data_IF_149764576455
#
_entry.id   IF_149764576455
#
_cell.length_a   1.000
_cell.length_b   1.000
_cell.length_c   1.000
_cell.angle_alpha   90.00
_cell.angle_beta   90.00
_cell.angle_gamma   90.00
#
_symmetry.space_group_name_H-M   'P 1'
#
loop_
_entity.id
_entity.type
_entity.pdbx_description
1 polymer ?
#
# COMPACT_ATOMS: atom_id res chain seq x y z
N UNK A 1 -6.94 26.62 -22.19
CA UNK A 1 -7.00 25.03 -22.31
C UNK A 1 -7.95 24.61 -23.60
N UNK A 2 -7.00 23.64 -24.76
CA UNK A 2 -8.39 22.64 -25.13
C UNK A 2 -7.98 21.29 -25.53
N UNK A 3 -8.31 20.21 -24.57
CA UNK A 3 -8.23 19.45 -24.51
C UNK A 3 -6.29 18.96 -24.43
N UNK A 4 -5.90 17.95 -24.16
CA UNK A 4 -4.22 17.78 -24.19
C UNK A 4 -4.04 16.83 -25.23
N UNK A 5 -3.11 16.48 -25.93
CA UNK A 5 -2.49 15.65 -27.24
C UNK A 5 -1.11 14.73 -27.18
N UNK A 6 -0.71 15.35 -25.42
CA UNK A 6 0.88 15.15 -25.55
C UNK A 6 1.09 13.60 -24.70
N UNK A 7 2.20 14.03 -24.62
CA UNK A 7 2.67 12.80 -23.64
C UNK A 7 2.68 13.12 -22.04
N UNK A 8 1.32 12.17 -22.05
CA UNK A 8 0.68 11.87 -20.30
C UNK A 8 1.94 11.89 -19.16
N UNK A 9 3.01 11.38 -19.40
CA UNK A 9 3.61 10.83 -18.50
C UNK A 9 4.58 12.06 -17.44
N UNK A 10 5.07 13.14 -17.95
CA UNK A 10 5.76 14.28 -17.45
C UNK A 10 5.07 15.58 -17.66
N UNK A 11 4.70 15.77 -18.78
CA UNK A 11 4.30 17.64 -18.84
C UNK A 11 3.12 17.92 -17.97
N UNK A 12 1.92 16.79 -17.83
CA UNK A 12 0.16 17.01 -17.61
C UNK A 12 0.30 17.42 -15.92
N UNK A 13 1.26 16.44 -15.53
CA UNK A 13 0.63 16.97 -13.68
C UNK A 13 1.15 18.70 -13.43
N UNK A 14 2.07 18.89 -14.19
CA UNK A 14 2.57 20.32 -13.94
C UNK A 14 1.44 21.41 -14.84
N UNK A 15 0.82 20.67 -15.74
CA UNK A 15 -0.18 21.71 -16.55
C UNK A 15 -1.09 21.51 -15.91
N UNK A 16 -1.89 20.61 -14.98
CA UNK A 16 -2.70 20.34 -14.45
C UNK A 16 -2.97 21.20 -12.77
N UNK A 17 -1.45 21.41 -12.56
CA UNK A 17 -1.15 21.88 -10.69
C UNK A 17 -1.38 23.39 -11.66
N UNK A 18 -1.04 24.25 -12.48
CA UNK A 18 -1.26 25.28 -13.21
C UNK A 18 -2.44 25.88 -13.05
N UNK A 19 -3.26 24.58 -14.04
CA UNK A 19 -4.74 25.05 -14.38
C UNK A 19 -5.65 24.75 -13.28
N UNK A 20 -5.04 24.30 -12.01
CA UNK A 20 -6.07 24.18 -10.68
C UNK A 20 -5.94 25.09 -9.70
N UNK A 21 -4.82 25.78 -9.68
CA UNK A 21 -3.97 26.56 -9.35
C UNK A 21 -3.94 28.14 -9.71
N UNK A 22 -4.57 28.58 -10.63
CA UNK A 22 -3.84 29.85 -11.54
C UNK A 22 -3.15 30.67 -10.67
N UNK A 23 -3.59 31.22 -9.23
CA UNK A 23 -3.14 32.00 -8.61
C UNK A 23 -1.89 31.82 -8.20
N UNK A 24 -1.41 30.75 -8.04
CA UNK A 24 -0.04 30.58 -7.40
C UNK A 24 0.80 30.42 -8.73
N UNK A 25 0.62 30.79 -9.67
CA UNK A 25 1.56 30.64 -11.23
C UNK A 25 1.66 31.99 -12.33
N UNK A 26 0.82 33.10 -11.51
CA UNK A 26 0.40 33.96 -12.06
C UNK A 26 -0.43 34.15 -13.50
N UNK A 27 -1.04 32.90 -13.84
CA UNK A 27 -2.44 32.59 -14.31
C UNK A 27 -3.94 33.28 -14.26
N UNK A 28 -4.16 33.94 -15.12
CA UNK A 28 -5.48 34.41 -15.21
C UNK A 28 -6.95 33.57 -14.38
N UNK A 29 -7.05 33.87 -13.36
CA UNK A 29 -8.45 33.19 -13.33
C UNK A 29 -9.52 32.96 -13.23
N UNK A 30 -10.37 31.74 -13.52
CA UNK A 30 -11.75 32.31 -13.93
C UNK A 30 -12.50 31.18 -13.34
N UNK A 31 -13.44 31.22 -13.06
CA UNK A 31 -15.11 30.98 -12.29
C UNK A 31 -14.83 29.17 -12.76
N UNK A 32 -15.04 28.62 -12.05
CA UNK A 32 -15.15 26.67 -12.71
C UNK A 32 -16.63 26.55 -12.55
N UNK A 33 -17.06 26.69 -13.82
CA UNK A 33 -18.62 26.68 -14.32
C UNK A 33 -18.95 25.65 -14.80
N UNK A 34 -17.88 24.61 -14.47
CA UNK A 34 -18.54 23.48 -15.66
C UNK A 34 -18.15 22.18 -14.11
N UNK A 35 -17.93 22.10 -13.14
CA UNK A 35 -17.91 21.29 -12.18
C UNK A 35 -18.26 21.47 -10.64
N UNK A 36 -17.29 22.50 -10.15
CA UNK A 36 -17.44 22.55 -8.96
C UNK A 36 -17.29 24.54 -8.72
N UNK A 37 -19.00 24.89 -8.56
CA UNK A 37 -18.52 26.71 -8.53
C UNK A 37 -17.66 27.38 -7.82
N UNK A 38 -17.55 26.89 -6.85
CA UNK A 38 -16.63 27.43 -5.66
C UNK A 38 -14.98 27.37 -5.97
N UNK A 39 -14.45 26.77 -7.35
CA UNK A 39 -12.87 26.72 -7.10
C UNK A 39 -12.60 27.77 -8.52
N UNK A 40 -11.61 28.48 -8.41
CA UNK A 40 -10.93 29.10 -9.43
C UNK A 40 -9.91 28.23 -10.24
N UNK A 41 -9.73 28.51 -11.69
CA UNK A 41 -9.28 27.48 -12.54
C UNK A 41 -8.84 28.34 -13.80
N UNK A 42 -7.84 28.10 -14.75
CA UNK A 42 -7.26 28.37 -16.07
C UNK A 42 -8.74 28.24 -16.43
N UNK A 43 -8.42 29.46 -17.89
CA UNK A 43 -9.29 29.25 -18.81
C UNK A 43 -9.43 27.85 -19.80
N UNK A 44 -10.94 27.43 -19.59
CA UNK A 44 -11.15 26.23 -20.55
C UNK A 44 -12.10 26.51 -21.59
N UNK A 45 -11.80 25.73 -22.70
CA UNK A 45 -12.75 25.86 -23.67
C UNK A 45 -13.13 24.18 -23.97
N UNK A 46 -14.48 23.85 -23.60
CA UNK A 46 -14.94 22.82 -23.87
C UNK A 46 -14.86 22.37 -25.33
N UNK A 47 -14.89 20.82 -26.06
CA UNK A 47 -14.92 20.63 -27.52
C UNK A 47 -15.98 20.90 -28.00
N UNK A 48 -17.11 20.89 -27.55
CA UNK A 48 -18.31 21.24 -28.43
C UNK A 48 -18.08 22.61 -28.94
N UNK A 49 -17.67 23.53 -28.55
CA UNK A 49 -17.22 24.64 -28.89
C UNK A 49 -16.04 25.11 -30.10
N UNK A 50 -15.17 24.04 -30.21
CA UNK A 50 -13.96 23.71 -31.06
C UNK A 50 -14.48 23.06 -32.52
N UNK A 51 -15.70 22.68 -32.69
CA UNK A 51 -16.42 21.83 -33.77
C UNK A 51 -16.61 23.12 -35.05
N UNK A 52 -16.12 23.03 -36.03
CA UNK A 52 -16.36 24.06 -36.98
C UNK A 52 -17.78 24.02 -37.83
N UNK A 53 -18.56 22.70 -37.96
CA UNK A 53 -19.69 21.95 -38.48
C UNK A 53 -20.85 22.48 -37.46
N UNK A 54 -20.78 22.60 -36.23
CA UNK A 54 -21.74 22.99 -35.59
C UNK A 54 -21.89 24.78 -35.27
N UNK A 55 -20.88 25.35 -35.99
CA UNK A 55 -20.97 26.83 -35.78
C UNK A 55 -22.02 27.39 -37.36
N UNK A 56 -22.95 28.68 -36.81
CA UNK A 56 -23.68 29.43 -37.76
C UNK A 56 -22.45 30.49 -38.71
N UNK A 57 -22.67 30.74 -39.37
CA UNK A 57 -22.36 32.26 -39.80
C UNK A 57 -21.61 32.99 -39.11
N UNK A 58 -22.27 33.59 -37.64
CA UNK A 58 -21.64 34.27 -36.90
C UNK A 58 -20.33 33.43 -35.89
N UNK A 59 -19.97 32.58 -35.75
CA UNK A 59 -19.38 31.78 -35.17
C UNK A 59 -19.93 31.13 -33.64
N UNK A 60 -21.43 31.22 -33.93
CA UNK A 60 -22.05 30.38 -32.47
C UNK A 60 -22.43 29.48 -33.37
N UNK A 61 -21.89 28.70 -31.74
CA UNK A 61 -22.01 26.81 -31.46
C UNK A 61 -23.55 26.80 -31.49
N UNK A 62 -24.36 25.90 -32.41
CA UNK A 62 -25.55 24.93 -32.05
C UNK A 62 -24.83 23.77 -30.77
N UNK A 63 -24.71 24.06 -29.50
CA UNK A 63 -24.30 23.10 -28.01
C UNK A 63 -24.48 21.91 -27.98
N UNK A 64 -26.41 21.55 -28.99
CA UNK A 64 -26.71 21.06 -28.05
C UNK A 64 -26.84 19.30 -29.51
N UNK A 65 -26.75 20.18 -30.30
CA UNK A 65 -26.31 19.21 -31.46
C UNK A 65 -24.76 18.83 -31.31
N UNK A 66 -23.95 19.75 -30.87
CA UNK A 66 -22.58 19.35 -30.80
C UNK A 66 -21.95 18.45 -30.14
N UNK A 67 -23.03 18.46 -28.60
CA UNK A 67 -22.81 17.27 -27.54
C UNK A 67 -23.35 16.05 -28.08
N UNK A 68 -24.50 16.17 -28.90
CA UNK A 68 -25.06 15.47 -29.24
C UNK A 68 -24.02 14.07 -30.25
N UNK A 69 -23.51 14.84 -30.99
CA UNK A 69 -22.29 14.36 -32.01
C UNK A 69 -21.42 13.47 -31.17
N UNK A 70 -20.36 14.37 -30.40
CA UNK A 70 -19.70 14.15 -29.47
C UNK A 70 -20.03 12.77 -28.42
N UNK A 71 -21.35 12.91 -28.29
CA UNK A 71 -21.61 11.96 -27.20
C UNK A 71 -21.84 10.93 -27.81
N UNK A 72 -22.27 10.35 -28.76
CA UNK A 72 -22.52 9.54 -30.23
C UNK A 72 -20.97 8.70 -30.53
N UNK A 73 -19.87 9.63 -30.70
CA UNK A 73 -18.77 9.14 -30.97
C UNK A 73 -18.07 8.37 -29.72
N UNK A 74 -18.31 8.72 -28.73
CA UNK A 74 -17.94 7.98 -27.07
C UNK A 74 -18.59 6.70 -26.98
N UNK A 75 -19.97 6.57 -27.07
CA UNK A 75 -20.47 5.83 -27.24
C UNK A 75 -20.55 4.49 -27.93
N UNK A 76 -19.81 4.96 -29.51
CA UNK A 76 -19.46 4.19 -30.57
C UNK A 76 -18.42 3.43 -29.88
N UNK A 77 -17.25 4.05 -29.25
CA UNK A 77 -15.84 3.42 -28.83
C UNK A 77 -15.78 2.79 -27.72
N UNK A 78 -16.96 3.06 -26.82
CA UNK A 78 -17.24 2.06 -25.61
C UNK A 78 -17.61 0.68 -26.09
N UNK A 79 -17.99 0.36 -27.18
CA UNK A 79 -18.76 -0.65 -27.55
C UNK A 79 -18.11 -1.29 -28.32
N UNK A 80 -16.39 -1.18 -28.63
CA UNK A 80 -15.45 -1.69 -29.01
C UNK A 80 -14.29 -3.00 -28.33
N UNK A 81 -13.86 -4.07 -28.72
CA UNK A 81 -13.35 -4.63 -27.97
C UNK A 81 -11.85 -4.02 -28.01
N UNK A 82 -11.37 -3.30 -26.14
CA UNK A 82 -10.47 -2.49 -26.35
C UNK A 82 -10.89 -1.32 -26.30
N UNK A 83 -12.37 -1.05 -25.95
CA UNK A 83 -12.63 0.57 -26.68
C UNK A 83 -11.72 1.20 -25.07
N UNK A 84 -12.06 0.65 -23.82
CA UNK A 84 -11.30 1.51 -22.77
C UNK A 84 -10.36 2.85 -22.85
N UNK A 85 -9.42 1.88 -23.74
CA UNK A 85 -8.37 2.79 -23.78
C UNK A 85 -8.32 3.92 -24.88
N UNK A 86 -9.19 3.70 -25.97
CA UNK A 86 -9.64 4.49 -27.42
C UNK A 86 -10.87 5.32 -26.71
N UNK A 87 -11.30 4.97 -25.94
CA UNK A 87 -12.72 6.00 -25.00
C UNK A 87 -12.12 6.63 -24.46
N UNK A 88 -10.90 6.85 -23.74
CA UNK A 88 -9.83 7.61 -22.59
C UNK A 88 -9.49 8.68 -23.77
N UNK A 89 -8.51 8.55 -23.99
CA UNK A 89 -7.73 9.19 -25.64
C UNK A 89 -9.23 10.36 -26.18
N UNK A 90 -10.50 9.15 -26.62
CA UNK A 90 -11.20 10.18 -27.27
C UNK A 90 -11.46 11.85 -26.24
N UNK A 91 -11.66 10.89 -24.90
CA UNK A 91 -12.63 12.10 -23.76
C UNK A 91 -11.44 13.27 -23.57
N UNK A 92 -10.32 12.41 -23.53
CA UNK A 92 -8.92 13.55 -23.26
C UNK A 92 -8.67 14.51 -24.35
N UNK A 93 -8.94 14.05 -25.83
CA UNK A 93 -8.88 14.69 -26.92
C UNK A 93 -9.58 15.98 -26.79
N UNK A 94 -11.26 15.19 -26.43
CA UNK A 94 -12.36 16.45 -26.11
C UNK A 94 -13.10 16.02 -25.69
N UNK A 95 -12.52 17.21 -24.70
CA UNK A 95 -13.10 16.95 -23.08
C UNK A 95 -14.55 17.97 -22.69
N UNK A 96 -15.43 17.34 -22.47
CA UNK A 96 -16.06 18.88 -21.96
C UNK A 96 -16.40 19.31 -20.77
N UNK A 97 -15.64 18.57 -19.47
CA UNK A 97 -15.20 19.18 -18.46
C UNK A 97 -13.89 19.26 -18.16
N UNK A 98 -13.35 20.56 -16.82
CA UNK A 98 -11.35 20.27 -17.48
C UNK A 98 -10.91 18.90 -16.47
N UNK A 99 -12.05 18.28 -15.91
CA UNK A 99 -10.64 16.85 -15.31
C UNK A 99 -11.40 15.68 -16.65
N UNK A 100 -11.98 15.74 -17.53
CA UNK A 100 -11.66 15.29 -18.89
C UNK A 100 -10.64 15.17 -19.29
N UNK A 101 -9.93 16.64 -19.69
CA UNK A 101 -8.98 17.31 -20.20
C UNK A 101 -8.00 16.11 -19.44
N UNK A 102 -7.67 16.62 -17.86
CA UNK A 102 -6.70 15.90 -17.29
C UNK A 102 -7.03 14.33 -17.20
N UNK A 103 -7.37 13.37 -17.62
CA UNK A 103 -7.55 12.08 -17.31
C UNK A 103 -6.64 11.11 -17.82
N UNK A 104 -5.84 10.96 -16.88
CA UNK A 104 -4.48 10.10 -16.88
C UNK A 104 -4.85 8.84 -17.95
N UNK A 105 -3.93 7.94 -18.80
CA UNK A 105 -4.48 6.78 -18.99
C UNK A 105 -4.27 5.90 -17.77
N UNK A 106 -3.50 6.33 -16.99
CA UNK A 106 -3.85 5.17 -15.61
C UNK A 106 -5.25 5.06 -14.99
N UNK A 107 -6.01 4.21 -15.33
CA UNK A 107 -7.05 3.72 -15.03
C UNK A 107 -6.67 3.91 -13.01
N UNK A 108 -7.29 4.45 -12.37
CA UNK A 108 -6.80 4.15 -11.15
C UNK A 108 -7.29 2.98 -10.08
N UNK A 109 -6.13 2.01 -10.13
CA UNK A 109 -6.22 0.69 -9.76
C UNK A 109 -6.63 0.43 -8.47
N UNK A 110 -6.86 1.43 -8.14
CA UNK A 110 -7.82 1.28 -6.50
C UNK A 110 -9.33 1.79 -6.70
N UNK A 111 -10.12 1.54 -5.65
CA UNK A 111 -11.49 1.92 -5.77
C UNK A 111 -12.03 3.16 -5.56
N UNK A 112 -11.68 3.91 -6.67
CA UNK A 112 -11.85 5.82 -6.51
C UNK A 112 -12.76 6.25 -5.84
N UNK A 113 -14.13 5.51 -5.99
CA UNK A 113 -15.48 6.36 -5.18
C UNK A 113 -15.75 5.70 -3.70
N UNK A 114 -14.89 4.69 -3.21
CA UNK A 114 -15.07 4.60 -2.22
C UNK A 114 -13.69 5.20 -1.31
N UNK A 115 -12.57 4.92 -1.96
CA UNK A 115 -11.48 6.20 -1.47
C UNK A 115 -12.13 7.55 -1.26
N UNK A 116 -12.91 8.11 -1.78
CA UNK A 116 -13.32 9.90 -2.08
C UNK A 116 -13.90 10.11 -0.98
N UNK A 117 -15.21 8.60 -0.74
CA UNK A 117 -16.16 8.71 0.56
C UNK A 117 -15.25 8.73 1.88
N UNK A 118 -14.21 8.04 1.85
CA UNK A 118 -13.70 7.41 3.06
C UNK A 118 -13.04 8.50 3.73
N UNK A 119 -12.05 9.32 2.54
CA UNK A 119 -11.09 10.50 2.56
C UNK A 119 -11.99 11.74 3.03
N UNK A 120 -13.36 12.01 2.32
CA UNK A 120 -14.30 12.96 2.96
C UNK A 120 -14.92 12.65 4.23
N UNK A 121 -15.25 11.16 4.86
CA UNK A 121 -16.11 11.25 6.41
C UNK A 121 -14.15 11.68 7.18
N UNK A 122 -13.13 10.88 6.98
CA UNK A 122 -12.05 11.03 8.13
C UNK A 122 -11.67 12.50 8.50
N UNK A 123 -11.89 13.30 6.98
CA UNK A 123 -11.39 14.67 7.29
C UNK A 123 -12.61 15.44 7.74
N UNK A 124 -13.87 15.62 7.46
CA UNK A 124 -15.05 15.82 7.49
C UNK A 124 -15.17 15.71 9.52
N UNK A 125 -15.26 14.70 9.82
CA UNK A 125 -15.37 13.82 11.42
C UNK A 125 -13.68 14.08 11.95
N UNK A 126 -12.99 14.22 11.69
CA UNK A 126 -11.69 14.72 12.21
C UNK A 126 -11.12 13.26 12.74
N UNK A 127 -11.41 12.25 11.78
CA UNK A 127 -10.86 10.74 12.21
C UNK A 127 -9.80 10.39 12.87
N UNK A 128 -8.77 11.36 11.89
CA UNK A 128 -7.44 10.61 12.71
C UNK A 128 -6.87 11.63 13.56
N UNK A 129 -7.17 12.70 14.33
CA UNK A 129 -6.96 13.37 15.25
C UNK A 129 -7.17 12.47 16.47
N UNK A 130 -8.54 12.18 16.53
CA UNK A 130 -9.35 10.87 17.50
C UNK A 130 -8.52 9.40 17.93
N UNK A 131 -8.11 9.04 17.34
CA UNK A 131 -7.16 7.96 17.04
C UNK A 131 -5.25 7.73 17.66
N UNK A 132 -4.82 8.87 16.31
CA UNK A 132 -3.81 9.25 16.14
C UNK A 132 -2.58 9.89 17.82
N UNK A 133 -1.60 8.88 17.83
CA UNK A 133 -1.15 8.73 19.30
C UNK A 133 0.28 9.22 18.59
N UNK A 134 0.74 10.65 18.80
CA UNK A 134 2.14 11.13 18.50
C UNK A 134 3.44 10.70 19.22
N UNK A 135 4.07 9.92 18.77
CA UNK A 135 5.21 9.41 20.10
C UNK A 135 6.98 9.66 19.79
N UNK A 136 7.25 9.33 20.86
CA UNK A 136 8.94 9.47 20.66
C UNK A 136 9.14 7.91 21.32
N UNK A 137 9.97 7.26 20.90
CA UNK A 137 10.33 5.76 20.46
C UNK A 137 11.75 6.07 21.07
N UNK A 138 11.81 5.37 22.53
CA UNK A 138 13.07 4.87 23.00
C UNK A 138 13.50 3.92 23.61
N UNK A 139 14.63 3.45 23.50
CA UNK A 139 15.01 2.17 24.46
C UNK A 139 15.32 2.19 25.53
N UNK A 140 13.94 1.17 26.56
CA UNK A 140 14.31 1.22 28.09
C UNK A 140 13.96 -0.20 28.52
N UNK A 141 15.43 -1.13 28.91
CA UNK A 141 15.12 -2.21 29.37
C UNK A 141 14.67 -3.16 30.04
N UNK A 142 13.50 -2.08 31.00
CA UNK A 142 12.13 -2.10 31.76
C UNK A 142 11.00 -2.03 31.25
N UNK A 143 11.28 -1.74 29.76
CA UNK A 143 9.49 -1.49 28.91
C UNK A 143 8.84 -2.45 28.79
N UNK A 144 7.69 -3.35 29.07
CA UNK A 144 6.90 -4.48 28.80
C UNK A 144 6.93 -5.07 27.32
N UNK A 145 7.22 -4.12 26.12
CA UNK A 145 7.36 -4.00 24.86
C UNK A 145 8.65 -4.81 24.68
N UNK A 146 9.47 -5.44 24.92
CA UNK A 146 10.40 -6.17 24.37
C UNK A 146 11.70 -5.18 24.16
N UNK A 147 11.81 -3.77 25.33
CA UNK A 147 12.96 -2.88 25.60
C UNK A 147 12.59 -1.87 25.71
N UNK A 148 11.45 -1.79 24.33
CA UNK A 148 11.34 -0.16 23.94
C UNK A 148 10.27 0.53 24.22
N UNK A 149 10.26 1.96 24.47
CA UNK A 149 8.94 2.17 25.31
C UNK A 149 8.69 3.65 24.50
N UNK A 150 7.45 3.98 25.20
CA UNK A 150 7.35 5.50 24.37
C UNK A 150 7.02 6.65 24.76
N UNK A 151 6.65 7.72 24.42
CA UNK A 151 6.63 9.16 25.43
C UNK A 151 5.30 9.58 24.49
N UNK A 152 4.42 10.44 24.89
CA UNK A 152 3.37 11.02 24.13
C UNK A 152 3.94 12.58 23.87
N UNK A 153 4.04 12.72 22.61
CA UNK A 153 4.78 14.21 22.29
C UNK A 153 3.36 14.59 21.03
N UNK A 154 2.79 15.39 21.95
CA UNK A 154 1.52 16.22 20.77
C UNK A 154 2.07 17.37 20.04
N UNK A 155 3.40 17.53 20.06
CA UNK A 155 3.87 18.90 19.31
C UNK A 155 4.90 18.26 18.24
N UNK A 156 4.58 17.08 18.02
CA UNK A 156 4.99 16.57 16.66
C UNK A 156 4.05 16.77 15.34
N UNK A 157 4.40 16.88 14.53
CA UNK A 157 4.08 17.14 13.01
C UNK A 157 3.68 15.90 12.33
N UNK A 158 2.67 14.89 12.15
CA UNK A 158 2.54 14.15 11.15
C UNK A 158 2.23 14.39 9.83
N UNK A 159 2.91 13.90 8.86
CA UNK A 159 2.08 14.25 7.14
C UNK A 159 1.08 13.67 6.78
N UNK A 160 0.26 14.70 7.16
CA UNK A 160 -1.03 14.40 7.16
C UNK A 160 -1.49 14.85 5.45
N UNK A 161 -0.57 15.00 4.53
CA UNK A 161 -1.48 15.71 3.43
C UNK A 161 -0.23 15.40 2.41
N UNK A 162 -0.90 15.02 1.09
CA UNK A 162 -0.47 14.53 -0.02
C UNK A 162 -0.94 15.36 -1.41
N UNK A 163 0.07 15.56 -2.07
CA UNK A 163 1.34 15.88 -1.93
C UNK A 163 1.39 16.41 -0.83
N UNK A 164 3.05 16.66 -0.43
CA UNK A 164 3.24 16.99 0.64
C UNK A 164 3.94 18.49 0.34
N UNK A 165 3.24 19.52 1.15
CA UNK A 165 3.46 21.16 0.67
C UNK A 165 4.82 21.09 0.95
N UNK A 166 5.71 22.05 -0.18
CA UNK A 166 7.41 22.39 0.15
C UNK A 166 7.47 23.37 1.42
N UNK A 167 6.83 23.92 1.75
CA UNK A 167 6.49 24.55 3.14
C UNK A 167 6.40 23.82 4.26
N UNK A 168 6.26 22.78 4.48
CA UNK A 168 6.03 21.83 5.15
C UNK A 168 7.36 20.78 6.23
N UNK A 169 7.86 20.89 7.23
CA UNK A 169 8.86 20.29 7.41
C UNK A 169 8.27 18.70 7.30
N UNK A 170 9.50 18.42 6.40
CA UNK A 170 9.40 16.77 6.19
C UNK A 170 9.97 15.77 7.10
N UNK A 171 10.33 15.84 8.75
CA UNK A 171 10.69 15.53 9.68
C UNK A 171 9.86 14.27 10.20
N UNK A 172 8.50 14.38 9.93
CA UNK A 172 7.67 13.57 10.14
C UNK A 172 7.44 12.99 11.93
N UNK A 173 6.41 12.50 11.85
CA UNK A 173 6.36 11.51 13.45
C UNK A 173 6.03 9.79 13.01
N UNK A 174 6.05 9.10 14.28
CA UNK A 174 5.82 8.44 14.36
C UNK A 174 4.25 7.92 15.24
N UNK A 175 3.50 7.51 14.28
CA UNK A 175 2.07 7.81 14.73
C UNK A 175 1.46 6.36 15.26
N UNK A 176 1.49 6.34 16.47
CA UNK A 176 0.38 4.91 16.45
C UNK A 176 -1.11 5.05 16.93
N UNK A 177 -1.88 4.02 16.13
CA UNK A 177 -3.49 3.76 16.62
C UNK A 177 -3.36 2.86 17.38
N UNK A 178 -2.83 1.81 17.57
CA UNK A 178 -3.17 0.93 18.18
C UNK A 178 -1.78 0.32 18.79
N UNK A 179 -2.11 0.46 20.63
CA UNK A 179 -1.05 -0.02 21.18
C UNK A 179 -0.36 -1.75 21.04
N UNK A 180 0.75 -2.38 21.29
CA UNK A 180 0.98 -3.84 21.07
C UNK A 180 0.07 -4.43 22.01
N UNK A 181 -0.45 -5.55 21.65
CA UNK A 181 -1.44 -6.56 22.60
C UNK A 181 -0.90 -7.58 22.82
N UNK A 182 -0.67 -7.59 24.17
CA UNK A 182 -0.17 -8.69 25.11
C UNK A 182 -0.82 -9.99 25.32
N UNK A 183 -0.50 -10.93 25.51
CA UNK A 183 -0.61 -12.14 25.54
C UNK A 183 0.22 -13.19 26.11
N UNK A 184 -0.03 -13.42 27.59
CA UNK A 184 1.06 -13.90 28.50
C UNK A 184 2.46 -12.88 28.94
N UNK A 185 2.06 -11.52 28.88
CA UNK A 185 3.02 -10.42 29.55
C UNK A 185 4.00 -10.70 28.42
N UNK A 186 3.95 -10.49 26.83
CA UNK A 186 4.79 -10.42 25.94
C UNK A 186 3.62 -10.19 24.40
N UNK A 187 4.64 -9.24 23.74
CA UNK A 187 4.03 -9.14 22.54
C UNK A 187 4.11 -10.30 21.66
N UNK A 188 3.18 -11.34 21.52
CA UNK A 188 3.42 -12.84 20.50
C UNK A 188 3.90 -12.62 19.27
N UNK A 189 4.39 -13.77 18.61
CA UNK A 189 5.53 -14.00 17.34
C UNK A 189 4.20 -13.97 16.63
N UNK A 190 4.80 -13.30 15.45
CA UNK A 190 4.27 -12.95 14.06
C UNK A 190 2.55 -12.44 13.97
N UNK A 191 2.61 -11.62 15.44
CA UNK A 191 1.33 -10.89 15.24
C UNK A 191 0.88 -9.65 14.77
N UNK A 192 2.33 -9.22 14.44
CA UNK A 192 2.67 -7.62 13.64
C UNK A 192 3.58 -7.65 12.23
N UNK A 193 3.36 -7.27 11.51
CA UNK A 193 4.34 -7.29 10.40
C UNK A 193 4.52 -5.58 10.28
N UNK A 194 5.71 -5.39 9.72
CA UNK A 194 6.18 -3.84 8.96
C UNK A 194 6.28 -3.76 7.72
N UNK A 195 5.76 -2.91 6.97
CA UNK A 195 5.72 -2.94 5.38
C UNK A 195 7.12 -1.56 5.78
N UNK A 196 7.99 -1.23 4.94
CA UNK A 196 9.21 -0.02 4.83
C UNK A 196 9.07 0.21 3.21
N UNK A 197 8.61 1.25 2.52
CA UNK A 197 9.65 2.13 1.55
C UNK A 197 10.73 3.05 2.35
N UNK A 198 11.79 2.49 1.96
CA UNK A 198 12.96 3.33 2.25
C UNK A 198 13.11 4.30 1.24
N UNK A 199 13.87 5.48 1.08
CA UNK A 199 14.37 6.84 0.24
C UNK A 199 15.55 6.11 -0.21
N UNK A 200 16.63 6.12 -1.41
CA UNK A 200 17.64 6.23 -2.11
C UNK A 200 18.45 7.03 -1.64
N UNK A 201 18.45 8.32 -1.95
CA UNK A 201 19.50 9.51 -1.37
C UNK A 201 18.98 9.99 -0.48
N UNK A 202 20.13 10.21 0.56
CA UNK A 202 19.77 11.49 1.35
C UNK A 202 20.20 12.99 0.78
N UNK A 203 20.59 13.63 -0.29
CA UNK A 203 20.05 14.74 -1.01
C UNK A 203 18.90 15.36 -1.00
N UNK A 204 18.51 16.05 -0.27
CA UNK A 204 17.08 16.90 -0.48
C UNK A 204 16.69 17.60 -1.73
N UNK A 205 18.20 18.35 -2.21
CA UNK A 205 17.78 18.79 -3.75
C UNK A 205 17.18 17.60 -4.84
N UNK A 206 16.45 16.64 -4.28
CA UNK A 206 15.87 15.68 -5.73
C UNK A 206 14.69 16.52 -6.29
N UNK A 207 14.37 16.58 -7.48
CA UNK A 207 13.33 17.18 -8.17
C UNK A 207 12.08 16.96 -7.11
N UNK A 208 11.91 15.87 -7.36
CA UNK A 208 10.79 15.59 -6.04
C UNK A 208 11.43 13.83 -5.22
N UNK A 209 11.50 14.73 -3.64
CA UNK A 209 12.13 14.41 -2.96
C UNK A 209 11.04 12.64 -2.01
N UNK A 210 11.42 12.24 -2.33
CA UNK A 210 11.20 10.76 -1.70
C UNK A 210 11.22 10.83 -0.28
N UNK A 211 10.04 10.44 0.36
CA UNK A 211 10.02 10.26 1.59
C UNK A 211 10.09 8.43 2.27
N UNK A 212 10.96 8.30 3.22
CA UNK A 212 10.38 6.98 4.09
C UNK A 212 9.00 6.51 4.23
N UNK A 213 8.52 5.78 3.98
CA UNK A 213 7.31 5.28 4.75
C UNK A 213 7.44 3.65 5.27
N UNK A 214 6.77 3.82 6.53
CA UNK A 214 6.23 2.62 7.41
C UNK A 214 5.62 2.48 7.99
N UNK A 215 4.80 1.57 7.44
CA UNK A 215 3.54 0.71 8.48
C UNK A 215 3.36 -0.47 8.74
N UNK A 216 3.01 -0.58 10.39
CA UNK A 216 3.00 -1.69 11.31
C UNK A 216 1.41 -2.28 10.75
N UNK A 217 0.99 -3.62 10.58
CA UNK A 217 0.12 -4.01 10.64
C UNK A 217 -0.63 -5.15 11.07
N UNK A 218 -1.24 -5.86 11.71
CA UNK A 218 -1.60 -6.91 12.76
C UNK A 218 -1.63 -7.64 11.42
N UNK A 219 -1.36 -9.41 12.20
CA UNK A 219 -1.77 -10.09 11.23
C UNK A 219 -3.05 -11.19 11.69
N UNK A 220 -3.60 -11.73 10.38
CA UNK A 220 -4.83 -12.70 11.59
C UNK A 220 -4.45 -13.76 11.94
N UNK A 221 -3.14 -14.21 12.56
CA UNK A 221 -2.60 -15.42 13.28
C UNK A 221 -3.60 -15.44 14.84
N UNK A 222 -3.63 -14.30 15.63
CA UNK A 222 -4.52 -14.07 16.61
C UNK A 222 -5.71 -13.22 16.51
N UNK A 223 -6.61 -13.81 15.56
CA UNK A 223 -8.12 -13.27 15.53
C UNK A 223 -8.53 -13.00 16.76
N UNK A 224 -8.60 -14.12 17.02
CA UNK A 224 -9.51 -14.45 18.94
C UNK A 224 -9.45 -13.26 20.13
N UNK A 225 -7.97 -13.03 20.10
CA UNK A 225 -7.04 -12.34 20.42
C UNK A 225 -6.69 -10.59 20.63
N UNK A 226 -6.42 -10.56 19.45
CA UNK A 226 -5.97 -9.27 19.22
C UNK A 226 -6.45 -8.63 17.68
N UNK A 227 -7.39 -9.55 17.24
CA UNK A 227 -8.38 -8.81 16.28
C UNK A 227 -7.86 -9.23 14.64
N UNK A 228 -8.81 -8.45 14.05
CA UNK A 228 -8.40 -8.32 12.36
C UNK A 228 -6.80 -7.90 11.83
N UNK A 229 -6.60 -8.03 10.47
CA UNK A 229 -5.13 -7.19 10.51
C UNK A 229 -5.59 -5.80 10.05
N UNK A 230 -5.06 -4.52 10.60
CA UNK A 230 -5.66 -3.47 10.68
C UNK A 230 -3.92 -2.98 10.64
N UNK A 231 -3.75 -1.45 9.99
CA UNK A 231 -3.01 -0.60 10.62
C UNK A 231 -3.17 0.13 11.87
N UNK A 232 -1.64 -0.11 12.30
CA UNK A 232 -2.02 -0.20 14.22
C UNK A 232 -0.87 1.13 14.56
N UNK A 233 0.48 1.40 13.01
CA UNK A 233 1.33 2.19 13.53
C UNK A 233 1.37 2.92 11.91
N UNK A 234 1.97 4.13 12.23
CA UNK A 234 2.93 4.67 11.06
C UNK A 234 3.90 5.87 11.17
N UNK A 235 4.84 5.75 10.06
CA UNK A 235 5.73 6.92 9.74
C UNK A 235 6.27 7.32 8.68
N UNK A 236 6.13 8.29 8.30
CA UNK A 236 6.29 9.06 7.33
C UNK A 236 7.04 9.79 6.95
N UNK A 237 8.16 10.48 6.67
CA UNK A 237 8.78 11.63 6.65
C UNK A 237 10.35 11.21 6.10
N UNK A 238 11.27 12.57 6.29
CA UNK A 238 12.84 12.47 5.80
C UNK A 238 13.42 13.12 6.83
N UNK A 239 13.43 12.80 7.66
CA UNK A 239 14.03 13.43 8.84
C UNK A 239 15.53 14.14 8.34
N UNK A 240 16.46 14.84 9.09
CA UNK A 240 17.71 15.84 8.98
C UNK A 240 18.91 15.06 8.62
N UNK A 241 18.51 13.70 9.88
CA UNK A 241 19.36 12.82 9.91
C UNK A 241 19.90 11.62 9.09
N UNK A 242 18.86 11.77 7.61
CA UNK A 242 18.83 11.18 6.75
C UNK A 242 18.49 9.22 7.26
N UNK A 243 19.12 8.52 6.39
CA UNK A 243 18.39 7.29 5.99
C UNK A 243 18.63 6.17 7.60
N UNK A 244 19.26 6.76 8.51
CA UNK A 244 19.89 6.33 9.70
C UNK A 244 18.88 6.38 10.66
N UNK A 245 18.30 7.62 10.88
CA UNK A 245 17.27 8.05 12.16
C UNK A 245 16.32 7.36 11.52
N UNK A 246 15.81 7.19 10.28
CA UNK A 246 14.58 5.84 9.89
C UNK A 246 15.31 4.81 9.94
N UNK A 247 15.99 3.95 10.09
CA UNK A 247 16.08 2.84 10.06
C UNK A 247 16.61 2.84 11.79
N UNK A 248 16.46 3.36 12.78
CA UNK A 248 16.79 3.21 14.16
C UNK A 248 14.97 3.48 14.45
N UNK A 249 14.37 4.38 13.84
CA UNK A 249 12.92 4.31 14.19
C UNK A 249 11.99 3.17 14.07
N UNK A 250 12.41 2.32 12.79
CA UNK A 250 12.56 0.98 12.02
C UNK A 250 12.58 -0.04 13.15
N UNK A 251 13.71 0.03 13.35
CA UNK A 251 14.42 -0.62 14.83
C UNK A 251 13.57 -0.81 15.94
N UNK A 252 13.38 0.34 16.33
CA UNK A 252 12.67 0.55 17.93
C UNK A 252 10.65 0.52 17.01
N UNK A 253 10.27 0.45 16.47
CA UNK A 253 8.74 0.31 16.18
C UNK A 253 9.15 -1.53 15.62
N UNK A 254 10.36 -2.52 15.03
CA UNK A 254 10.27 -4.19 15.04
C UNK A 254 10.05 -4.33 16.27
N UNK A 255 11.12 -3.91 16.86
CA UNK A 255 11.05 -4.06 18.75
C UNK A 255 9.83 -4.22 19.76
N UNK A 256 9.18 -2.86 19.61
CA UNK A 256 8.02 -2.36 19.96
C UNK A 256 6.77 -3.28 19.63
N UNK A 257 7.14 -3.72 18.60
CA UNK A 257 5.79 -4.88 17.86
C UNK A 257 6.04 -6.24 17.80
N UNK A 258 7.23 -6.44 18.41
CA UNK A 258 7.91 -7.96 17.52
C UNK A 258 7.57 -8.05 16.48
N UNK A 259 7.57 -7.53 15.17
CA UNK A 259 7.20 -7.61 14.29
C UNK A 259 8.22 -7.49 12.69
N UNK A 260 7.97 -8.18 11.84
CA UNK A 260 8.97 -9.06 10.96
C UNK A 260 8.81 -7.73 10.14
N UNK A 261 10.14 -7.12 9.55
CA UNK A 261 9.96 -6.14 8.48
C UNK A 261 10.27 -6.88 7.20
N UNK A 262 9.26 -6.04 5.72
CA UNK A 262 9.30 -6.51 4.70
C UNK A 262 9.98 -5.05 4.07
N UNK A 263 10.93 -5.25 3.22
CA UNK A 263 11.35 -3.99 2.61
C UNK A 263 11.58 -4.32 1.56
N UNK A 264 12.02 -3.75 0.65
CA UNK A 264 12.48 -4.00 -1.33
C UNK A 264 13.95 -3.81 -0.88
N UNK A 265 14.17 -5.17 -1.50
CA UNK A 265 15.66 -5.43 -1.43
C UNK A 265 17.00 -4.79 -2.28
N UNK A 266 16.06 -3.95 -3.28
CA UNK A 266 16.98 -2.86 -4.42
C UNK A 266 17.02 -1.82 -3.71
N UNK A 267 16.57 -1.27 -2.91
CA UNK A 267 16.02 0.21 -2.36
C UNK A 267 16.93 0.66 -0.97
N UNK A 268 17.58 1.74 -0.57
CA UNK A 268 17.99 2.00 0.97
C UNK A 268 19.04 0.91 1.17
N UNK A 269 19.51 1.50 2.67
CA UNK A 269 20.29 0.33 3.28
C UNK A 269 20.22 -0.33 4.44
N UNK A 270 18.86 -0.62 4.66
CA UNK A 270 17.86 -1.52 5.59
C UNK A 270 19.36 -2.93 6.22
N UNK A 271 19.39 -3.76 5.36
CA UNK A 271 19.70 -4.62 5.63
C UNK A 271 21.29 -4.49 6.09
N UNK A 272 21.80 -3.62 5.36
CA UNK A 272 23.12 -3.24 5.98
C UNK A 272 23.36 -2.56 7.51
N UNK A 273 22.16 -2.10 7.91
CA UNK A 273 22.22 -1.54 9.09
C UNK A 273 21.60 -2.77 10.00
N UNK A 274 21.25 -3.31 9.71
CA UNK A 274 20.52 -4.31 10.73
C UNK A 274 21.46 -5.63 10.80
N UNK A 275 22.42 -5.45 9.98
CA UNK A 275 23.65 -6.60 9.74
C UNK A 275 24.56 -6.00 10.69
N UNK A 276 24.72 -4.56 10.71
CA UNK A 276 25.67 -4.15 11.66
C UNK A 276 25.17 -4.04 13.47
N UNK A 277 23.99 -4.03 13.46
CA UNK A 277 23.91 -4.49 14.75
C UNK A 277 23.08 -5.88 15.27
N UNK A 278 23.71 -6.77 14.52
CA UNK A 278 23.62 -8.44 14.56
C UNK A 278 21.82 -8.47 14.78
N UNK A 279 20.86 -7.84 14.10
CA UNK A 279 19.77 -7.92 14.11
C UNK A 279 18.81 -8.88 13.00
N UNK A 280 19.80 -9.27 12.09
CA UNK A 280 19.06 -9.83 10.93
C UNK A 280 17.76 -10.61 11.27
N UNK A 281 17.52 -11.60 12.44
CA UNK A 281 16.67 -12.32 12.27
C UNK A 281 14.82 -10.50 12.56
N UNK A 282 14.85 -9.64 12.37
CA UNK A 282 14.37 -8.92 12.65
C UNK A 282 13.45 -9.05 11.28
N UNK A 283 14.08 -8.98 9.98
CA UNK A 283 14.22 -9.14 8.76
C UNK A 283 13.52 -9.91 8.38
N UNK A 284 12.28 -10.14 7.19
CA UNK A 284 11.74 -11.04 6.75
C UNK A 284 12.84 -11.50 5.75
N UNK A 285 12.60 -12.74 5.47
CA UNK A 285 12.89 -13.32 4.13
C UNK A 285 12.32 -13.20 2.71
N UNK A 286 12.57 -13.41 1.80
CA UNK A 286 12.02 -13.28 0.71
C UNK A 286 10.97 -13.60 0.55
N UNK A 287 9.75 -13.30 0.31
CA UNK A 287 8.55 -14.21 0.08
C UNK A 287 8.77 -15.35 -1.34
N UNK A 288 9.27 -16.28 -0.70
CA UNK A 288 8.91 -17.65 -1.84
C UNK A 288 7.41 -17.78 -2.70
N UNK A 289 6.51 -17.82 -2.15
CA UNK A 289 5.04 -18.10 -2.45
C UNK A 289 4.50 -17.15 -3.07
N UNK A 290 4.56 -15.79 -3.07
CA UNK A 290 3.70 -14.90 -3.85
C UNK A 290 4.23 -14.60 -4.82
N UNK A 291 5.91 -14.44 -5.16
CA UNK A 291 6.96 -14.33 -6.17
C UNK A 291 6.73 -15.86 -6.85
N UNK A 292 6.90 -16.48 -6.56
CA UNK A 292 7.69 -17.67 -7.43
C UNK A 292 6.69 -18.97 -6.94
N UNK A 293 5.43 -19.15 -8.18
CA UNK A 293 4.80 -20.10 -8.12
C UNK A 293 5.11 -21.42 -8.61
N UNK A 294 6.54 -21.54 -9.53
CA UNK A 294 7.08 -22.45 -10.15
C UNK A 294 8.58 -22.80 -9.46
N UNK A 295 8.66 -22.38 -8.27
CA UNK A 295 9.98 -23.15 -7.71
C UNK A 295 10.07 -24.47 -7.49
N UNK A 296 10.22 -25.22 -8.20
CA UNK A 296 11.19 -26.47 -7.93
C UNK A 296 12.45 -26.89 -7.89
N UNK A 297 13.22 -27.45 -6.77
CA UNK A 297 14.18 -27.74 -6.53
C UNK A 297 15.06 -26.55 -5.55
N UNK A 298 15.18 -26.80 -4.38
CA UNK A 298 16.33 -26.44 -3.13
C UNK A 298 17.63 -26.87 -3.77
N UNK A 299 18.40 -25.55 -4.02
CA UNK A 299 19.92 -25.76 -3.90
C UNK A 299 19.73 -24.82 -2.56
N UNK A 300 20.50 -24.75 -2.01
CA UNK A 300 21.10 -24.15 -0.68
C UNK A 300 21.41 -22.56 -0.87
N UNK A 301 20.80 -21.90 -1.11
CA UNK A 301 20.66 -20.17 -1.55
C UNK A 301 20.96 -19.71 -0.60
N UNK A 302 21.62 -18.80 -0.83
CA UNK A 302 21.60 -17.64 0.84
C UNK A 302 20.26 -16.88 1.11
N UNK A 303 20.58 -16.93 2.06
CA UNK A 303 19.30 -16.09 2.72
C UNK A 303 18.50 -15.07 2.22
N UNK A 304 18.15 -14.76 1.34
CA UNK A 304 17.50 -13.72 0.79
C UNK A 304 16.50 -12.47 1.99
N UNK A 305 16.91 -11.52 1.72
CA UNK A 305 15.87 -11.04 2.74
C UNK A 305 15.32 -9.64 1.35
N UNK A 306 13.88 -9.67 2.61
CA UNK A 306 13.21 -8.63 1.51
C UNK A 306 12.54 -9.30 0.30
N UNK A 307 11.77 -8.61 -0.55
CA UNK A 307 11.35 -8.90 -1.63
C UNK A 307 11.68 -7.86 -2.90
N UNK A 308 12.24 -8.52 -4.26
CA UNK A 308 12.72 -8.15 -5.26
C UNK A 308 11.42 -7.38 -6.23
N UNK A 309 11.48 -6.29 -6.33
CA UNK A 309 10.42 -4.96 -6.71
C UNK A 309 11.07 -4.82 -7.96
N UNK A 310 11.99 -5.77 -9.24
CA UNK A 310 12.89 -5.47 -10.10
C UNK A 310 11.78 -5.57 -11.67
N UNK A 311 10.71 -5.90 -11.79
CA UNK A 311 9.82 -6.01 -12.89
C UNK A 311 8.25 -5.49 -12.28
N UNK A 312 7.58 -4.25 -13.26
CA UNK A 312 6.41 -4.16 -13.49
C UNK A 312 5.07 -5.19 -13.31
N UNK A 313 5.54 -6.27 -13.93
CA UNK A 313 4.61 -7.23 -13.42
C UNK A 313 4.58 -7.52 -12.13
N UNK A 314 5.76 -7.28 -11.36
CA UNK A 314 5.80 -8.10 -9.94
C UNK A 314 4.63 -7.04 -9.08
N UNK A 315 5.45 -5.65 -9.52
CA UNK A 315 4.85 -4.72 -9.03
C UNK A 315 2.92 -4.61 -9.11
N UNK A 316 2.69 -5.01 -10.34
CA UNK A 316 0.98 -4.87 -10.79
C UNK A 316 0.60 -6.51 -10.14
N UNK A 317 1.21 -7.04 -9.96
CA UNK A 317 0.71 -8.39 -9.10
C UNK A 317 0.78 -7.85 -7.03
N UNK A 318 1.18 -7.08 -6.88
CA UNK A 318 1.61 -6.82 -5.60
C UNK A 318 0.57 -5.89 -5.62
N UNK A 319 0.27 -4.89 -6.18
CA UNK A 319 -0.74 -4.17 -6.34
C UNK A 319 -2.35 -4.72 -6.00
N UNK A 320 -2.41 -5.71 -6.87
CA UNK A 320 -3.80 -6.11 -7.11
C UNK A 320 -4.32 -7.15 -5.77
N UNK A 321 -2.65 -7.49 -4.67
CA UNK A 321 -3.05 -8.01 -3.29
C UNK A 321 -3.89 -6.66 -2.82
N UNK A 322 -2.95 -5.41 -2.54
CA UNK A 322 -3.58 -4.53 -2.34
C UNK A 322 -4.72 -4.02 -2.60
N UNK A 323 -5.26 -4.14 -3.96
CA UNK A 323 -6.39 -3.39 -3.72
C UNK A 323 -7.53 -4.80 -3.41
N UNK A 324 -7.13 -5.65 -3.52
CA UNK A 324 -8.03 -7.23 -2.54
C UNK A 324 -8.11 -6.88 -1.77
N UNK A 325 -7.47 -6.61 -0.96
CA UNK A 325 -7.21 -6.28 0.77
C UNK A 325 -8.15 -5.22 0.86
N UNK A 326 -7.99 -4.49 0.03
CA UNK A 326 -8.49 -3.04 0.50
C UNK A 326 -9.92 -3.38 0.24
N UNK A 327 -10.63 -4.39 -0.68
CA UNK A 327 -11.97 -4.26 -0.90
C UNK A 327 -12.70 -5.38 -0.08
N UNK A 328 -12.09 -6.13 1.03
CA UNK A 328 -12.24 -7.37 2.10
C UNK A 328 -13.39 -6.61 2.94
N UNK A 329 -14.43 -7.59 2.80
CA UNK A 329 -15.19 -7.57 3.60
C UNK A 329 -14.97 -8.21 5.02
N UNK A 330 -14.81 -7.05 6.49
CA UNK A 330 -14.59 -7.86 7.67
C UNK A 330 -15.49 -8.43 8.72
N UNK A 331 -16.90 -7.54 8.38
CA UNK A 331 -18.24 -7.69 9.03
C UNK A 331 -19.56 -8.04 7.83
N UNK A 332 -19.76 -9.23 7.94
CA UNK A 332 -20.68 -9.07 6.47
C UNK A 332 -22.11 -8.60 7.15
N UNK A 333 -22.49 -8.04 8.11
CA UNK A 333 -23.48 -7.53 8.94
C UNK A 333 -23.57 -6.07 8.79
N UNK A 334 -21.97 -5.45 8.50
CA UNK A 334 -21.87 -4.18 8.30
C UNK A 334 -21.63 -3.47 7.11
N UNK A 335 -21.41 -4.65 6.19
CA UNK A 335 -20.61 -4.50 4.84
C UNK A 335 -19.36 -3.28 4.94
N UNK A 336 -18.35 -3.48 6.31
CA UNK A 336 -17.32 -3.05 6.48
C UNK A 336 -15.70 -3.45 6.22
N UNK A 337 -15.56 -3.02 5.10
CA UNK A 337 -14.47 -3.82 4.54
C UNK A 337 -13.20 -2.87 5.20
N UNK A 338 -11.77 -3.01 5.12
CA UNK A 338 -10.71 -2.78 4.94
C UNK A 338 -10.06 -1.48 5.29
N UNK A 339 -10.56 -1.03 3.94
CA UNK A 339 -10.47 0.66 3.47
C UNK A 339 -11.49 1.36 4.17
N UNK A 340 -12.28 0.98 5.08
CA UNK A 340 -13.36 1.98 5.50
C UNK A 340 -12.88 2.06 6.96
N UNK A 341 -11.78 1.31 7.20
CA UNK A 341 -11.18 1.60 8.95
C UNK A 341 -9.76 2.08 8.67
N UNK A 342 -9.49 2.48 7.11
CA UNK A 342 -7.92 3.36 6.61
C UNK A 342 -8.15 5.53 7.66
N UNK A 343 -7.43 5.54 8.41
CA UNK A 343 -7.64 7.07 9.22
C UNK A 343 -6.55 7.59 8.43
N UNK A 344 -5.71 7.28 8.10
CA UNK A 344 -4.57 8.57 7.57
C UNK A 344 -4.90 8.98 6.30
N UNK A 345 -4.81 10.30 6.67
CA UNK A 345 -5.43 11.01 5.02
C UNK A 345 -4.54 11.00 4.07
N UNK A 346 -3.44 11.28 4.01
CA UNK A 346 -2.09 11.44 3.49
C UNK A 346 -2.26 9.71 2.63
N UNK A 347 -2.43 8.89 3.49
CA UNK A 347 -2.35 7.36 2.54
C UNK A 347 -3.80 7.68 1.43
N UNK A 348 -4.77 8.07 2.03
CA UNK A 348 -6.06 8.03 1.05
C UNK A 348 -6.36 8.88 -0.04
N UNK A 349 -5.18 10.24 0.54
CA UNK A 349 -5.13 11.12 -0.91
C UNK A 349 -3.89 10.65 -1.83
N UNK A 350 -3.36 9.60 -1.97
CA UNK A 350 -2.26 8.77 -2.22
C UNK A 350 -2.70 7.70 -2.84
N UNK A 351 -3.59 7.18 -2.30
CA UNK A 351 -4.18 5.95 -2.96
C UNK A 351 -5.20 6.37 -4.16
N UNK A 352 -5.64 7.68 -4.05
CA UNK A 352 -6.57 7.95 -5.22
C UNK A 352 -5.52 8.77 -6.23
N UNK A 353 -4.41 9.34 -6.08
CA UNK A 353 -3.54 9.37 -6.70
C UNK A 353 -2.71 8.44 -7.93
N UNK A 354 -2.92 7.84 -7.24
CA UNK A 354 -1.66 6.21 -7.39
C UNK A 354 -1.76 5.86 -8.98
N UNK A 355 -0.41 5.88 -9.77
CA UNK A 355 -0.29 5.30 -11.16
C UNK A 355 0.70 4.60 -10.88
N UNK A 356 0.68 3.19 -11.54
CA UNK A 356 2.03 2.46 -12.11
C UNK A 356 2.92 2.72 -12.42
N UNK A 357 3.09 4.34 -13.45
CA UNK A 357 4.26 4.53 -14.07
C UNK A 357 4.95 5.96 -13.55
N UNK A 358 4.49 6.71 -13.13
CA UNK A 358 4.57 7.95 -12.28
C UNK A 358 4.27 8.33 -11.13
N UNK A 359 5.09 9.43 -10.20
CA UNK A 359 4.95 10.17 -9.27
C UNK A 359 5.48 9.14 -8.23
N UNK A 360 5.86 9.77 -7.00
CA UNK A 360 6.05 9.28 -5.86
C UNK A 360 5.12 8.82 -5.03
N UNK A 361 5.11 7.60 -4.70
CA UNK A 361 3.95 7.18 -3.99
C UNK A 361 4.57 6.07 -2.76
N UNK A 362 5.47 6.56 -2.25
CA UNK A 362 6.23 6.13 -0.82
C UNK A 362 5.28 5.45 0.22
N UNK A 363 4.22 5.38 0.64
CA UNK A 363 3.03 5.33 1.65
C UNK A 363 2.12 3.62 0.84
N UNK A 364 1.80 4.22 -0.53
CA UNK A 364 1.28 2.78 -1.35
C UNK A 364 2.03 1.89 -1.25
N UNK A 365 3.33 2.15 -1.57
CA UNK A 365 4.86 1.28 -1.94
C UNK A 365 4.76 0.50 -0.24
N UNK A 366 5.10 1.47 0.73
CA UNK A 366 5.00 0.62 2.41
C UNK A 366 3.63 -0.19 2.54
N UNK A 367 2.81 0.36 2.19
CA UNK A 367 1.37 -0.82 2.74
C UNK A 367 1.44 -2.00 1.65
N UNK A 368 1.93 -1.85 0.63
CA UNK A 368 2.28 -3.35 -0.50
C UNK A 368 3.23 -3.87 0.36
N UNK A 369 4.10 -3.53 0.97
CA UNK A 369 5.07 -4.38 1.69
C UNK A 369 4.73 -5.09 2.78
N UNK A 370 3.61 -4.65 3.27
CA UNK A 370 2.30 -4.67 4.65
C UNK A 370 1.91 -5.64 3.89
N UNK A 371 0.74 -5.75 2.46
CA UNK A 371 0.41 -6.79 2.53
C UNK A 371 1.04 -8.42 2.04
N UNK A 372 2.19 -8.04 1.09
CA UNK A 372 2.70 -8.96 0.87
C UNK A 372 3.29 -10.26 1.76
N UNK A 373 3.50 -9.40 2.81
CA UNK A 373 4.06 -10.39 4.32
C UNK A 373 3.02 -10.95 5.00
N UNK A 374 1.53 -10.08 4.86
CA UNK A 374 0.14 -10.89 5.37
C UNK A 374 -0.08 -12.54 4.17
N UNK A 375 0.10 -12.39 3.08
CA UNK A 375 -0.18 -13.18 1.56
C UNK A 375 0.64 -14.25 2.14
N UNK A 376 2.17 -14.44 2.52
CA UNK A 376 3.63 -14.93 2.53
C UNK A 376 3.07 -15.37 4.21
N UNK A 377 2.51 -15.00 4.46
CA UNK A 377 2.33 -14.84 6.15
C UNK A 377 0.57 -16.33 6.27
N UNK A 378 -0.39 -15.69 5.32
CA UNK A 378 -1.37 -16.82 4.97
C UNK A 378 -0.72 -18.15 4.26
N UNK A 379 -0.32 -18.05 3.16
CA UNK A 379 0.41 -18.98 2.19
C UNK A 379 0.99 -20.32 3.35
N UNK A 380 2.02 -19.91 4.38
CA UNK A 380 2.92 -20.39 4.66
C UNK A 380 1.87 -20.64 5.94
N UNK A 381 1.11 -20.27 6.40
CA UNK A 381 -0.09 -20.94 7.71
C UNK A 381 -0.62 -22.65 6.76
N UNK A 382 -1.51 -21.55 5.76
CA UNK A 382 -1.65 -23.35 4.71
C UNK A 382 -1.06 -24.17 4.43
N UNK A 383 0.07 -24.11 4.03
CA UNK A 383 1.03 -25.15 3.78
C UNK A 383 1.52 -25.84 5.48
N UNK A 384 1.48 -25.71 6.23
CA UNK A 384 1.45 -26.22 7.52
C UNK A 384 0.60 -26.90 7.77
N UNK A 385 -0.78 -26.64 7.83
CA UNK A 385 -2.29 -27.35 7.70
C UNK A 385 -2.31 -28.24 7.07
N UNK A 386 -1.88 -28.44 5.76
CA UNK A 386 -1.80 -29.33 4.81
C UNK A 386 -0.94 -30.52 5.45
N UNK A 387 0.17 -29.69 6.07
CA UNK A 387 1.58 -30.83 5.95
C UNK A 387 1.28 -31.50 7.12
N UNK A 388 0.10 -30.93 8.23
CA UNK A 388 -0.06 -31.24 10.01
C UNK A 388 -0.78 -32.75 9.27
N UNK A 389 -2.29 -32.23 8.60
CA UNK A 389 -3.00 -32.76 8.16
C UNK A 389 -2.49 -33.93 7.34
N UNK A 390 -1.65 -34.21 6.28
CA UNK A 390 -0.62 -35.12 5.43
C UNK A 390 0.06 -36.25 6.87
N UNK A 391 0.70 -35.72 7.97
CA UNK A 391 1.36 -36.02 8.71
C UNK A 391 0.52 -37.01 9.89
N UNK A 392 -0.96 -36.32 9.54
CA UNK A 392 -1.71 -37.10 10.41
C UNK A 392 -2.90 -38.46 9.97
N UNK A 393 -2.73 -38.30 8.58
CA UNK A 393 -3.36 -38.98 7.61
C UNK A 393 -2.05 -40.15 7.65
N UNK A 394 -1.35 -39.98 7.41
CA UNK A 394 0.30 -41.36 7.43
C UNK A 394 0.43 -42.07 8.90
N UNK A 395 0.25 -41.13 9.68
CA UNK A 395 0.56 -41.79 11.04
C UNK A 395 -0.92 -42.96 11.78
N UNK A 396 -2.43 -42.19 11.16
CA UNK A 396 -3.37 -43.12 11.21
C UNK A 396 -3.27 -44.32 9.99
N UNK A 397 -2.59 -43.97 9.15
CA UNK A 397 -2.38 -45.69 8.01
C UNK A 397 -0.98 -46.13 9.20
N UNK A 398 -0.16 -45.51 9.36
CA UNK A 398 0.95 -46.50 9.93
C UNK A 398 0.49 -47.45 11.07
N UNK A 399 -0.87 -46.24 11.94
CA UNK A 399 -1.45 -47.68 13.10
C UNK A 399 -2.05 -48.42 12.42
N UNK A 400 -2.57 -48.59 11.28
CA UNK A 400 -3.46 -49.37 10.53
C UNK A 400 -2.63 -50.62 10.01
N UNK A 401 -1.55 -50.03 9.62
CA UNK A 401 -0.37 -50.89 9.34
C UNK A 401 -0.31 -51.89 10.50
N UNK A 402 0.45 -50.97 11.25
CA UNK A 402 0.80 -51.93 12.81
C UNK A 402 0.13 -52.56 13.76
N UNK A 403 -1.13 -52.09 13.16
CA UNK A 403 -2.61 -53.10 13.73
C UNK A 403 -2.75 -54.37 13.25
N UNK A 404 -2.63 -54.45 11.95
CA UNK A 404 -2.91 -55.40 10.99
C UNK A 404 -1.90 -56.26 10.78
N UNK A 405 -0.84 -55.92 11.52
CA UNK A 405 0.71 -57.00 11.31
C UNK A 405 1.60 -57.27 12.19
N UNK A 406 0.69 -58.35 13.17
CA UNK A 406 0.79 -58.42 14.45
C UNK A 406 2.88 -59.27 14.36
N UNK A 407 3.01 -59.61 13.51
CA UNK A 407 4.20 -60.66 13.09
C UNK A 407 5.39 -59.35 13.16
N UNK A 408 5.45 -57.57 13.14
CA UNK A 408 6.14 -56.56 12.86
C UNK A 408 7.20 -56.91 14.25
N UNK A 409 6.35 -57.35 15.40
CA UNK A 409 6.98 -57.60 16.87
C UNK A 409 7.12 -58.55 17.50
N UNK A 410 7.83 -59.50 16.73
CA UNK A 410 8.54 -60.65 17.33
C UNK A 410 9.58 -60.51 18.29
N UNK A 411 9.74 -60.48 19.33
CA UNK A 411 10.79 -60.21 20.53
C UNK A 411 10.95 -61.64 20.06
N UNK A 412 12.24 -62.34 19.78
CA UNK A 412 12.78 -63.24 20.11
C UNK A 412 13.22 -63.68 21.24
N UNK A 413 12.28 -64.13 22.63
CA UNK A 413 12.10 -64.58 23.54
C UNK A 413 12.92 -66.28 23.72
N UNK A 414 14.19 -66.49 23.60
CA UNK A 414 15.00 -67.68 23.49
C UNK A 414 16.19 -66.92 24.31
N UNK A 415 16.12 -66.92 25.67
CA UNK A 415 17.60 -66.84 26.39
C UNK A 415 17.67 -68.26 27.25
N UNK A 416 19.29 -68.51 26.46
CA UNK A 416 19.32 -70.08 26.82
C UNK A 416 19.52 -70.05 28.21
N UNK A 417 19.12 -71.06 29.07
CA UNK A 417 19.08 -71.39 29.90
C UNK A 417 20.92 -72.23 30.36
N UNK A 418 21.72 -71.56 31.47
CA UNK A 418 22.34 -72.80 32.14
C UNK A 418 22.31 -73.47 32.84
N UNK A 419 22.65 -74.41 33.19
CA UNK A 419 22.72 -75.68 34.11
C UNK A 419 23.80 -75.15 35.23
N UNK A 420 22.82 -75.94 36.70
CA UNK A 420 23.57 -75.13 37.77
C UNK A 420 24.96 -76.46 38.08
#
# INVERSE_FOLDING_TARGET
>A
MIGTGGDMEKGTLHAQEMFYSPEKYDILPFDNLYENQSSKIGYFVPSYYTLPEFKNKEGITDVDKAKAFLQKQRDSKRTDKGGSQALNLLIQYMPFTPSEMFLSRSATVFPAAELRRRLSEVISQNLYDKVEKKVNLFFDPSSPYNGVNYELDPSLDALTTFPTPESTTTEGAVVIYELPRMIDDRVPDDTYIIGCDPFKEDDPTSPTPSLAAIYVMKTPKHFASVGHDEIVASYVGRPYMGKQAVNEILHKLAVFYNAKIYFENSVGNIKDYFEKIRKLSLLATQPTTVFNKKASHLTPQSVIYGYPMSNDKVKWEAIQYLRSWLLEVRDEESLTRNLDLITDPALLQELLAFSMTHGNYDRVMALVGCVIGLEEFHNRNKRKLITESATSALKEEFRKIIVNNPKLFHVSATAPILPR
#
